data_IF_682919206760
#
_entry.id   IF_682919206760
#
_cell.length_a   1.000
_cell.length_b   1.000
_cell.length_c   1.000
_cell.angle_alpha   90.00
_cell.angle_beta   90.00
_cell.angle_gamma   90.00
#
_symmetry.space_group_name_H-M   'P 1'
#
loop_
_entity.id
_entity.type
_entity.pdbx_description
1 polymer ?
#
# COMPACT_ATOMS: atom_id res chain seq x y z
N UNK A 1 -20.83 52.31 -36.11
CA UNK A 1 -19.31 52.99 -34.93
C UNK A 1 -18.70 51.95 -33.79
N UNK A 2 -17.81 51.79 -33.67
CA UNK A 2 -17.01 50.84 -32.72
C UNK A 2 -17.47 51.31 -31.09
N UNK A 3 -17.38 50.45 -30.45
CA UNK A 3 -16.91 49.98 -29.05
C UNK A 3 -16.73 48.36 -28.62
N UNK A 4 -16.22 47.69 -29.39
CA UNK A 4 -14.96 46.84 -28.99
C UNK A 4 -13.78 47.16 -27.77
N UNK A 5 -13.95 46.86 -26.56
CA UNK A 5 -12.46 46.90 -25.98
C UNK A 5 -12.71 47.28 -25.03
N UNK A 6 -13.02 46.76 -23.26
CA UNK A 6 -12.83 47.32 -22.38
C UNK A 6 -13.04 46.52 -21.03
N UNK A 7 -12.90 45.14 -21.06
CA UNK A 7 -13.16 44.15 -19.89
C UNK A 7 -11.42 43.30 -19.80
N UNK A 8 -10.77 43.49 -20.44
CA UNK A 8 -9.39 43.06 -20.59
C UNK A 8 -8.64 43.07 -19.64
N UNK A 9 -8.68 44.12 -19.01
CA UNK A 9 -7.45 44.96 -18.01
C UNK A 9 -8.26 45.55 -17.11
N UNK A 10 -9.18 44.86 -15.86
CA UNK A 10 -9.41 45.13 -15.33
C UNK A 10 -8.63 44.63 -13.87
N UNK A 11 -7.36 44.63 -13.03
CA UNK A 11 -7.03 44.36 -12.13
C UNK A 11 -8.35 43.59 -11.21
N UNK A 12 -9.36 43.84 -10.40
CA UNK A 12 -10.38 43.50 -10.04
C UNK A 12 -10.58 41.95 -10.83
N UNK A 13 -11.07 42.18 -12.14
CA UNK A 13 -11.29 40.72 -12.79
C UNK A 13 -10.75 39.85 -12.66
N UNK A 14 -9.01 39.84 -12.73
CA UNK A 14 -7.71 39.18 -12.50
C UNK A 14 -7.36 38.43 -11.34
N UNK A 15 -7.92 39.45 -10.47
CA UNK A 15 -7.96 39.42 -8.78
C UNK A 15 -9.13 37.89 -8.60
N UNK A 16 -10.47 38.74 -8.85
CA UNK A 16 -10.91 37.70 -8.89
C UNK A 16 -11.02 36.24 -9.33
N UNK A 17 -10.81 36.04 -10.28
CA UNK A 17 -10.40 34.93 -11.35
C UNK A 17 -9.28 34.48 -10.36
N UNK A 18 -8.24 35.10 -9.85
CA UNK A 18 -7.46 34.38 -9.22
C UNK A 18 -8.00 33.63 -7.70
N UNK A 19 -8.61 34.18 -6.88
CA UNK A 19 -9.76 33.63 -5.76
C UNK A 19 -10.35 32.47 -6.35
N UNK A 20 -10.66 32.43 -7.53
CA UNK A 20 -12.11 31.48 -7.88
C UNK A 20 -11.08 30.08 -8.00
N UNK A 21 -10.17 30.58 -8.42
CA UNK A 21 -8.55 29.05 -9.26
C UNK A 21 -8.42 28.49 -7.71
N UNK A 22 -7.94 29.44 -6.87
CA UNK A 22 -7.41 29.46 -5.71
C UNK A 22 -8.57 28.11 -4.40
N UNK A 23 -9.59 28.94 -4.56
CA UNK A 23 -10.51 27.96 -4.03
C UNK A 23 -11.40 26.67 -4.96
N UNK A 24 -11.03 26.50 -6.08
CA UNK A 24 -11.16 25.17 -6.71
C UNK A 24 -10.05 24.79 -6.59
N UNK A 25 -8.62 24.97 -6.50
CA UNK A 25 -7.52 24.18 -6.22
C UNK A 25 -7.73 23.75 -4.82
N UNK A 26 -7.89 23.95 -3.83
CA UNK A 26 -8.20 23.57 -2.48
C UNK A 26 -9.14 22.76 -2.47
N UNK A 27 -9.97 22.93 -3.28
CA UNK A 27 -11.50 21.91 -3.30
C UNK A 27 -10.44 20.27 -3.90
N UNK A 28 -10.40 20.85 -4.75
CA UNK A 28 -9.47 19.06 -5.75
C UNK A 28 -8.21 18.93 -4.53
N UNK A 29 -7.54 19.30 -3.85
CA UNK A 29 -6.98 18.96 -3.22
C UNK A 29 -7.03 18.32 -1.90
N UNK A 30 -8.33 18.59 -1.10
CA UNK A 30 -9.04 17.78 -0.33
C UNK A 30 -9.30 17.00 -1.08
N UNK A 31 -10.12 16.54 -1.99
CA UNK A 31 -10.70 15.24 -2.59
C UNK A 31 -9.50 14.70 -3.15
N UNK A 32 -8.40 14.97 -3.08
CA UNK A 32 -6.96 14.13 -3.67
C UNK A 32 -6.72 13.48 -2.40
N UNK A 33 -6.57 14.43 -1.67
CA UNK A 33 -6.05 13.85 -0.38
C UNK A 33 -6.89 12.86 0.66
N UNK A 34 -8.61 13.35 0.35
CA UNK A 34 -9.27 12.26 1.02
C UNK A 34 -9.11 10.33 0.23
N UNK A 35 -9.20 11.08 -1.21
CA UNK A 35 -8.98 9.37 -2.12
C UNK A 35 -7.45 9.21 -1.33
N UNK A 36 -6.15 9.90 -1.05
CA UNK A 36 -5.40 8.95 -0.61
C UNK A 36 -5.10 8.63 0.85
N UNK A 37 -5.58 9.01 1.22
CA UNK A 37 -6.34 8.97 2.58
C UNK A 37 -7.00 7.51 2.40
N UNK A 38 -8.04 7.12 2.19
CA UNK A 38 -8.68 5.83 1.83
C UNK A 38 -8.27 4.81 1.11
N UNK A 39 -7.37 4.87 0.06
CA UNK A 39 -6.27 4.04 -0.58
C UNK A 39 -5.56 3.80 0.23
N UNK A 40 -4.82 4.52 1.28
CA UNK A 40 -3.93 4.28 2.29
C UNK A 40 -4.37 2.83 2.91
N UNK A 41 -5.96 3.36 3.73
CA UNK A 41 -6.29 2.19 4.75
C UNK A 41 -7.42 1.10 3.76
N UNK A 42 -7.43 0.98 2.57
CA UNK A 42 -7.60 0.05 2.04
C UNK A 42 -6.53 -1.04 1.86
N UNK A 43 -5.55 -0.45 1.18
CA UNK A 43 -3.87 -0.82 1.14
C UNK A 43 -3.42 -1.73 2.21
N UNK A 44 -3.93 -0.66 3.51
CA UNK A 44 -3.71 -1.92 4.78
C UNK A 44 -3.76 -2.93 5.20
N UNK A 45 -5.33 -2.68 4.95
CA UNK A 45 -6.42 -4.07 5.29
C UNK A 45 -6.42 -4.89 4.33
N UNK A 46 -5.91 -4.49 3.04
CA UNK A 46 -5.74 -5.85 2.42
C UNK A 46 -4.35 -6.27 3.15
N UNK A 47 -3.54 -6.22 3.39
CA UNK A 47 -2.02 -6.31 3.66
C UNK A 47 -2.46 -7.34 4.58
N UNK A 48 -3.48 -6.88 5.69
CA UNK A 48 -3.70 -7.71 6.79
C UNK A 48 -4.34 -8.97 6.48
N UNK A 49 -5.23 -8.53 5.63
CA UNK A 49 -6.39 -10.32 4.55
C UNK A 49 -4.87 -10.97 4.01
N UNK A 50 -3.81 -10.27 3.34
CA UNK A 50 -2.99 -11.30 2.75
C UNK A 50 -2.33 -11.99 3.64
N UNK A 51 -2.00 -11.43 4.83
CA UNK A 51 -1.27 -12.14 5.83
C UNK A 51 -1.98 -13.31 6.59
N UNK A 52 -3.17 -12.82 6.88
CA UNK A 52 -4.11 -13.88 7.96
C UNK A 52 -4.54 -15.09 7.11
N UNK A 53 -4.23 -15.01 5.39
CA UNK A 53 -4.83 -16.13 4.34
C UNK A 53 -3.78 -16.72 4.22
N UNK A 54 -2.35 -16.32 3.99
CA UNK A 54 -0.87 -16.63 4.24
C UNK A 54 -0.87 -17.56 5.31
N UNK A 55 -1.19 -17.63 6.55
CA UNK A 55 -1.18 -18.28 7.66
C UNK A 55 -2.19 -19.18 7.97
N UNK A 56 -3.29 -19.19 7.20
CA UNK A 56 -4.45 -19.83 6.97
C UNK A 56 -4.04 -20.88 5.50
N UNK A 57 -3.42 -20.37 4.67
CA UNK A 57 -3.01 -21.70 3.83
C UNK A 57 -2.15 -22.96 4.06
N UNK A 58 -0.92 -22.02 5.17
CA UNK A 58 0.36 -22.34 5.45
C UNK A 58 0.22 -23.74 6.88
N UNK A 59 -0.92 -23.53 7.66
CA UNK A 59 -1.86 -24.19 8.69
C UNK A 59 -2.66 -25.02 8.00
N UNK A 60 -2.43 -25.21 6.87
CA UNK A 60 -4.05 -26.48 6.53
C UNK A 60 -5.23 -26.15 6.99
N UNK A 61 -5.53 -24.57 7.29
CA UNK A 61 -6.77 -24.49 7.95
C UNK A 61 -6.74 -24.55 9.36
N UNK A 62 -6.05 -24.59 10.15
CA UNK A 62 -5.83 -25.00 11.12
C UNK A 62 -5.81 -22.77 12.04
N UNK A 63 -4.95 -22.55 11.51
CA UNK A 63 -5.11 -21.25 12.59
C UNK A 63 -5.64 -20.00 11.34
N UNK A 64 -6.15 -19.10 11.95
CA UNK A 64 -6.24 -17.37 11.71
C UNK A 64 -7.84 -17.70 10.65
N UNK A 65 -8.54 -18.48 10.65
CA UNK A 65 -9.36 -18.82 10.39
C UNK A 65 -10.80 -17.45 10.38
N UNK A 66 -10.66 -16.93 12.08
CA UNK A 66 -11.38 -15.63 12.14
C UNK A 66 -10.46 -14.58 11.84
N UNK A 67 -9.41 -14.53 11.87
CA UNK A 67 -8.95 -13.17 11.07
C UNK A 67 -8.96 -12.91 9.92
N UNK A 68 -9.16 -14.04 8.99
CA UNK A 68 -9.33 -13.89 7.85
C UNK A 68 -11.07 -13.54 7.50
N UNK A 69 -12.16 -13.87 8.18
CA UNK A 69 -13.13 -13.79 8.30
C UNK A 69 -13.07 -11.86 8.35
N UNK A 70 -12.56 -12.02 9.77
CA UNK A 70 -12.53 -10.24 9.97
C UNK A 70 -12.54 -9.58 8.92
N UNK A 71 -10.58 -9.64 9.08
CA UNK A 71 -10.15 -9.13 7.91
C UNK A 71 -10.37 -9.00 6.50
N UNK A 72 -11.24 -9.85 5.86
CA UNK A 72 -12.12 -9.68 4.72
C UNK A 72 -13.55 -9.06 5.12
N UNK A 73 -13.61 -8.77 6.02
CA UNK A 73 -15.10 -7.63 6.10
C UNK A 73 -14.84 -6.34 6.41
N UNK A 74 -13.40 -6.26 7.22
CA UNK A 74 -12.76 -4.85 7.45
C UNK A 74 -11.75 -4.16 5.54
N UNK A 75 -11.86 -5.28 5.11
CA UNK A 75 -11.74 -4.68 3.76
C UNK A 75 -12.70 -3.85 2.75
N UNK A 76 -14.05 -5.12 3.06
CA UNK A 76 -15.13 -4.64 2.41
C UNK A 76 -15.64 -3.11 2.93
N UNK A 77 -15.40 -2.94 3.98
CA UNK A 77 -15.86 -1.61 4.77
C UNK A 77 -14.79 -0.35 4.25
N UNK A 78 -13.75 -0.88 4.15
CA UNK A 78 -12.83 0.35 3.36
C UNK A 78 -12.67 0.18 1.86
N UNK A 79 -13.62 -0.74 1.44
CA UNK A 79 -13.78 -0.47 -0.24
C UNK A 79 -14.94 0.20 -0.37
N UNK A 80 -16.34 0.35 0.57
CA UNK A 80 -17.19 1.02 -0.03
C UNK A 80 -16.57 2.14 0.53
N UNK A 81 -15.84 2.83 1.60
CA UNK A 81 -15.10 3.74 1.49
C UNK A 81 -14.37 4.36 0.33
N UNK A 82 -13.95 3.69 -0.24
CA UNK A 82 -13.03 4.02 -1.36
C UNK A 82 -13.81 4.31 -2.57
N UNK A 83 -14.72 3.29 -3.01
CA UNK A 83 -15.43 4.09 -3.76
C UNK A 83 -16.57 4.91 -3.55
N UNK A 84 -16.98 5.30 -2.38
CA UNK A 84 -17.20 6.80 -2.17
C UNK A 84 -16.46 7.75 -2.75
N UNK A 85 -14.95 7.88 -2.35
CA UNK A 85 -14.09 8.95 -2.81
C UNK A 85 -13.87 8.75 -4.12
N UNK A 86 -13.93 7.65 -4.56
CA UNK A 86 -13.64 7.80 -6.29
C UNK A 86 -14.53 8.45 -7.10
N UNK A 87 -16.30 8.69 -6.46
CA UNK A 87 -17.00 8.98 -6.61
C UNK A 87 -17.36 10.97 -6.60
N UNK A 88 -16.64 10.97 -5.88
CA UNK A 88 -15.93 12.26 -5.64
C UNK A 88 -14.85 13.24 -6.48
N UNK A 89 -14.04 12.22 -6.42
CA UNK A 89 -12.67 12.21 -7.52
C UNK A 89 -12.73 12.58 -8.81
N UNK A 90 -13.91 12.10 -9.36
CA UNK A 90 -14.24 11.37 -11.16
C UNK A 90 -14.33 12.82 -11.48
N UNK A 91 -14.66 14.14 -10.74
CA UNK A 91 -15.22 15.51 -11.51
C UNK A 91 -13.91 15.86 -11.74
N UNK A 92 -12.14 15.74 -11.09
CA UNK A 92 -11.06 16.21 -11.43
C UNK A 92 -10.04 15.22 -11.39
N UNK A 93 -11.00 14.37 -12.27
CA UNK A 93 -9.65 12.79 -12.58
C UNK A 93 -9.09 13.00 -14.16
N UNK A 94 -8.50 13.23 -14.68
CA UNK A 94 -7.37 13.53 -15.90
C UNK A 94 -7.62 11.96 -16.16
N UNK A 95 -7.20 11.60 -17.83
CA UNK A 95 -7.20 9.97 -18.26
C UNK A 95 -6.28 9.42 -17.68
N UNK A 96 -5.31 9.53 -17.55
CA UNK A 96 -4.28 8.32 -17.20
C UNK A 96 -4.64 8.36 -15.78
N UNK A 97 -5.01 9.09 -14.60
CA UNK A 97 -5.98 8.75 -13.38
C UNK A 97 -6.80 7.66 -13.36
N UNK A 98 -7.98 7.67 -14.54
CA UNK A 98 -8.91 7.25 -15.10
C UNK A 98 -8.72 5.58 -15.31
N UNK A 99 -6.95 5.41 -16.16
CA UNK A 99 -6.52 4.72 -16.41
C UNK A 99 -6.26 3.44 -15.09
N UNK A 100 -5.31 4.64 -14.16
CA UNK A 100 -4.99 3.43 -13.03
C UNK A 100 -6.47 3.11 -12.52
N UNK A 101 -7.08 3.82 -12.11
CA UNK A 101 -8.43 3.86 -11.21
C UNK A 101 -8.91 2.50 -11.82
N UNK A 102 -9.10 2.10 -13.43
CA UNK A 102 -9.96 1.29 -13.74
C UNK A 102 -9.22 -0.16 -13.33
N UNK A 103 -7.90 -0.22 -13.72
CA UNK A 103 -7.05 -0.98 -13.54
C UNK A 103 -7.36 -2.07 -11.67
N UNK A 104 -7.07 -0.75 -10.96
CA UNK A 104 -7.37 -1.08 -9.53
C UNK A 104 -8.78 -1.85 -9.60
N UNK A 105 -10.16 -1.00 -10.10
CA UNK A 105 -11.47 -1.54 -9.91
C UNK A 105 -11.41 -2.65 -10.42
N UNK A 106 -10.87 -3.28 -11.77
CA UNK A 106 -10.80 -4.41 -12.18
C UNK A 106 -10.32 -5.54 -11.21
N UNK A 107 -9.38 -5.27 -10.60
CA UNK A 107 -8.41 -6.35 -10.10
C UNK A 107 -9.01 -6.55 -8.39
N UNK A 108 -9.96 -5.33 -7.81
CA UNK A 108 -10.64 -5.62 -6.56
C UNK A 108 -11.83 -6.16 -6.98
N UNK A 109 -12.74 -6.57 -7.87
CA UNK A 109 -13.38 -7.05 -8.75
C UNK A 109 -12.94 -8.34 -8.47
N UNK A 110 -11.71 -9.40 -8.25
CA UNK A 110 -11.59 -10.69 -8.41
C UNK A 110 -11.33 -10.98 -7.01
N UNK A 111 -11.57 -10.56 -5.53
CA UNK A 111 -11.48 -10.65 -4.68
C UNK A 111 -12.10 -11.39 -3.87
N UNK A 112 -13.69 -11.35 -4.21
CA UNK A 112 -14.47 -12.64 -3.81
C UNK A 112 -13.86 -14.16 -4.22
N UNK A 113 -13.73 -14.17 -5.91
CA UNK A 113 -13.32 -15.17 -6.30
C UNK A 113 -12.07 -16.04 -5.58
N UNK A 114 -10.94 -14.85 -5.07
CA UNK A 114 -9.92 -15.44 -4.54
C UNK A 114 -10.52 -15.59 -2.96
N UNK A 115 -10.73 -15.24 -2.07
CA UNK A 115 -11.63 -15.63 -1.03
C UNK A 115 -12.63 -16.67 -1.02
N UNK A 116 -13.10 -17.16 -1.80
CA UNK A 116 -13.64 -18.66 -2.11
C UNK A 116 -12.72 -19.80 -2.38
N UNK A 117 -11.42 -19.06 -3.14
CA UNK A 117 -10.70 -20.16 -3.39
C UNK A 117 -9.45 -20.80 -2.06
N UNK A 118 -9.49 -19.29 -1.25
CA UNK A 118 -8.64 -19.91 0.20
C UNK A 118 -9.62 -20.15 0.76
N UNK A 119 -10.68 -19.91 1.18
CA UNK A 119 -11.57 -20.73 2.04
C UNK A 119 -11.82 -22.26 1.59
N UNK A 120 -11.55 -22.32 0.75
CA UNK A 120 -11.82 -24.05 -0.01
C UNK A 120 -10.51 -24.75 0.04
N UNK A 121 -9.79 -23.96 0.55
CA UNK A 121 -8.05 -23.94 -0.07
C UNK A 121 -7.64 -24.72 -1.25
N UNK A 122 -7.74 -24.59 -1.94
CA UNK A 122 -7.96 -24.70 -3.53
C UNK A 122 -7.10 -23.70 -3.96
N UNK A 123 -6.06 -22.72 -4.14
CA UNK A 123 -4.95 -22.36 -4.10
C UNK A 123 -3.98 -22.50 -3.13
N UNK A 124 -2.17 -22.35 -3.75
CA UNK A 124 -1.58 -22.25 -2.85
C UNK A 124 -1.53 -20.57 -2.15
N UNK A 125 -0.50 -21.03 -1.29
CA UNK A 125 -0.18 -19.65 -0.32
C UNK A 125 0.43 -18.59 -0.93
N UNK A 126 1.22 -19.13 -1.97
CA UNK A 126 2.22 -17.86 -2.73
C UNK A 126 1.55 -17.62 -3.83
N UNK A 127 0.35 -18.31 -4.62
CA UNK A 127 -0.20 -17.86 -5.61
C UNK A 127 -1.26 -16.97 -4.81
N UNK A 128 -1.93 -16.85 -3.65
CA UNK A 128 -2.68 -15.93 -3.10
C UNK A 128 -1.78 -14.84 -2.69
N UNK A 129 -1.29 -15.04 -1.89
CA UNK A 129 0.06 -13.92 -1.52
C UNK A 129 0.09 -12.99 -2.90
N UNK A 130 0.58 -13.74 -4.27
CA UNK A 130 0.83 -12.54 -5.05
C UNK A 130 -0.27 -12.30 -5.68
N UNK A 131 -1.62 -12.73 -5.79
CA UNK A 131 -2.67 -12.34 -6.11
C UNK A 131 -3.43 -11.01 -5.38
N UNK A 132 -3.19 -10.96 -4.08
CA UNK A 132 -3.17 -9.78 -3.03
C UNK A 132 -2.21 -8.98 -3.48
N UNK A 133 -0.88 -9.02 -3.48
CA UNK A 133 0.24 -8.42 -4.21
C UNK A 133 -0.09 -7.47 -5.47
N UNK A 134 -0.96 -8.03 -6.20
CA UNK A 134 -1.37 -7.63 -7.90
C UNK A 134 -2.05 -6.27 -7.05
N UNK A 135 -3.40 -6.98 -6.81
CA UNK A 135 -4.51 -5.75 -6.54
C UNK A 135 -3.93 -4.48 -5.25
N UNK A 136 -2.86 -4.39 -4.61
CA UNK A 136 -2.22 -3.70 -3.89
C UNK A 136 -1.06 -2.71 -4.90
N UNK A 137 -0.37 -3.76 -5.45
CA UNK A 137 0.59 -2.68 -6.33
C UNK A 137 -0.35 -1.86 -7.28
N UNK A 138 -1.53 -2.47 -7.62
CA UNK A 138 -1.97 -1.50 -8.68
C UNK A 138 -3.07 -0.52 -8.14
N UNK A 139 -3.31 -0.31 -6.76
CA UNK A 139 -3.92 0.38 -5.90
C UNK A 139 -2.72 1.92 -5.60
N UNK A 140 -1.50 1.28 -5.30
CA UNK A 140 -0.58 1.96 -5.01
C UNK A 140 -0.26 2.95 -6.32
N UNK A 141 -0.16 2.02 -7.41
CA UNK A 141 -0.02 2.98 -8.40
C UNK A 141 -0.80 4.26 -8.49
N UNK A 142 -1.71 4.41 -8.54
CA UNK A 142 -2.69 5.66 -8.55
C UNK A 142 -2.16 7.04 -7.96
N UNK A 143 -1.38 6.70 -6.79
CA UNK A 143 -1.06 7.69 -5.88
C UNK A 143 -0.07 8.37 -6.49
N UNK A 144 1.35 7.89 -7.62
CA UNK A 144 2.00 9.08 -8.08
C UNK A 144 0.66 9.55 -9.33
N UNK A 145 0.12 8.75 -9.56
CA UNK A 145 -0.71 9.79 -10.92
C UNK A 145 -1.57 10.44 -9.89
N UNK A 146 -2.08 10.88 -8.88
CA UNK A 146 -2.79 12.07 -7.74
C UNK A 146 -1.91 12.92 -8.29
N UNK A 147 -0.51 12.82 -7.85
CA UNK A 147 0.46 13.67 -7.90
C UNK A 147 0.32 14.49 -8.76
N UNK A 148 0.50 14.16 -10.03
CA UNK A 148 0.16 14.98 -11.07
C UNK A 148 -0.37 16.04 -11.31
N UNK A 149 -1.44 15.81 -10.40
CA UNK A 149 -3.03 16.95 -10.33
C UNK A 149 -2.28 18.00 -9.73
N UNK A 150 -1.37 17.81 -8.55
CA UNK A 150 -1.03 18.44 -7.61
C UNK A 150 0.17 19.75 -8.16
N UNK A 151 -0.58 21.23 -8.38
CA UNK A 151 0.39 21.95 -8.59
C UNK A 151 0.97 22.73 -7.62
N UNK A 152 0.66 21.98 -6.35
CA UNK A 152 1.58 22.94 -4.89
C UNK A 152 2.55 21.57 -4.29
N UNK A 153 3.81 22.56 -4.54
CA UNK A 153 5.02 21.70 -4.52
C UNK A 153 5.26 21.32 -3.39
N UNK A 154 5.28 21.75 -2.04
CA UNK A 154 4.74 21.38 -0.53
C UNK A 154 3.88 20.13 -0.59
N UNK A 155 2.98 20.18 -1.01
CA UNK A 155 1.59 19.28 -1.46
C UNK A 155 2.40 18.07 -1.82
N UNK A 156 2.69 18.45 -2.93
CA UNK A 156 3.25 17.30 -3.83
C UNK A 156 4.06 16.12 -3.31
N UNK A 157 4.92 16.79 -2.55
CA UNK A 157 6.06 16.17 -2.25
C UNK A 157 6.16 15.78 -1.03
N UNK A 158 4.62 16.25 -0.22
CA UNK A 158 4.33 14.90 1.17
C UNK A 158 3.17 14.23 0.56
N UNK A 159 2.99 14.54 -0.73
CA UNK A 159 2.41 12.80 -1.19
C UNK A 159 3.05 11.87 -1.59
N UNK A 160 4.25 12.62 -2.48
CA UNK A 160 5.78 11.41 -2.96
C UNK A 160 5.99 10.92 -1.57
N UNK A 161 6.37 11.47 -0.25
CA UNK A 161 6.81 10.82 0.84
C UNK A 161 5.87 10.00 1.56
N UNK A 162 4.59 9.89 1.46
CA UNK A 162 3.33 9.21 1.33
C UNK A 162 3.78 7.90 1.07
N UNK A 163 3.31 8.58 -0.46
CA UNK A 163 3.81 7.03 -1.53
C UNK A 163 5.28 6.39 -1.34
N UNK A 164 5.98 6.58 -0.87
CA UNK A 164 7.21 6.45 -0.81
C UNK A 164 7.39 5.04 0.85
N UNK A 165 6.49 5.41 1.48
CA UNK A 165 6.03 5.25 2.67
C UNK A 165 5.54 3.94 2.32
N UNK A 166 4.56 3.79 2.15
CA UNK A 166 3.32 2.81 1.74
C UNK A 166 4.08 1.72 1.12
N UNK A 167 5.17 2.42 -0.41
CA UNK A 167 5.59 1.51 -0.95
C UNK A 167 6.69 0.38 -0.07
N UNK A 168 7.32 1.14 0.82
CA UNK A 168 8.13 0.50 1.84
C UNK A 168 7.49 -0.39 2.44
N UNK A 169 6.40 -0.30 3.27
CA UNK A 169 5.55 -0.85 4.28
C UNK A 169 4.95 -2.35 3.33
N UNK A 170 4.42 -1.66 1.81
CA UNK A 170 4.21 -3.19 1.30
C UNK A 170 5.64 -4.08 0.98
N UNK A 171 6.70 -3.57 0.53
CA UNK A 171 7.93 -4.29 0.55
C UNK A 171 8.45 -5.33 2.07
N UNK A 172 8.07 -4.85 3.29
CA UNK A 172 8.54 -5.08 4.34
C UNK A 172 7.03 -6.34 4.46
N UNK A 173 5.62 -6.42 3.72
CA UNK A 173 4.50 -7.04 3.40
C UNK A 173 4.43 -8.24 3.24
N UNK A 174 5.57 -7.97 1.87
CA UNK A 174 5.54 -9.58 0.47
C UNK A 174 7.08 -9.81 1.57
N UNK A 175 7.86 -9.17 2.17
CA UNK A 175 9.44 -9.55 2.92
C UNK A 175 8.49 -10.75 3.92
N UNK A 176 7.49 -10.64 4.57
CA UNK A 176 6.97 -11.12 5.47
C UNK A 176 6.00 -12.61 5.24
N UNK A 177 5.66 -12.45 3.99
CA UNK A 177 5.22 -13.89 2.95
C UNK A 177 6.38 -14.20 2.37
N UNK A 178 7.18 -14.32 2.01
CA UNK A 178 8.13 -15.13 1.43
C UNK A 178 9.12 -15.34 2.54
N UNK A 179 9.61 -14.90 3.38
CA UNK A 179 9.79 -15.68 4.43
C UNK A 179 9.09 -16.34 5.43
N UNK A 180 7.67 -16.25 5.72
CA UNK A 180 6.93 -16.76 6.11
C UNK A 180 6.75 -18.85 5.25
N UNK A 181 6.88 -18.48 3.90
CA UNK A 181 6.82 -19.95 3.01
C UNK A 181 8.04 -20.20 3.20
N UNK A 182 9.23 -20.02 3.17
CA UNK A 182 10.30 -20.73 3.40
C UNK A 182 10.87 -21.12 4.76
N UNK A 183 10.32 -20.56 5.67
CA UNK A 183 10.14 -21.12 6.74
C UNK A 183 9.35 -22.41 7.21
N UNK A 184 8.31 -22.26 6.64
CA UNK A 184 7.00 -23.18 6.95
C UNK A 184 7.85 -24.56 5.96
N UNK A 185 8.39 -24.02 4.92
CA UNK A 185 9.38 -25.31 4.01
C UNK A 185 9.98 -25.62 4.80
N UNK A 186 10.88 -24.76 5.56
CA UNK A 186 12.26 -25.64 6.08
C UNK A 186 12.86 -25.49 4.89
N UNK A 187 13.20 -24.51 3.97
CA UNK A 187 13.63 -24.49 3.01
C UNK A 187 13.79 -23.22 2.29
N UNK A 188 14.86 -22.30 1.78
CA UNK A 188 14.48 -21.35 0.69
C UNK A 188 15.75 -21.56 -0.43
N UNK A 189 14.73 -21.78 -1.85
CA UNK A 189 15.49 -22.00 -2.77
C UNK A 189 15.95 -20.91 -3.47
N UNK A 190 16.99 -20.81 -4.52
CA UNK A 190 17.91 -19.71 -4.23
C UNK A 190 16.93 -18.60 -5.14
N UNK A 191 15.69 -19.05 -5.91
CA UNK A 191 14.37 -18.34 -6.71
C UNK A 191 13.90 -17.30 -5.25
N UNK A 192 13.58 -18.13 -4.23
CA UNK A 192 13.06 -17.68 -3.23
C UNK A 192 13.91 -16.77 -2.58
N UNK A 193 15.03 -17.09 -2.09
CA UNK A 193 15.75 -16.23 -1.64
C UNK A 193 16.26 -14.78 -2.04
N UNK A 194 16.49 -15.16 -3.26
CA UNK A 194 16.67 -13.78 -4.36
C UNK A 194 16.03 -12.99 -4.26
N UNK A 195 13.90 -13.23 -4.31
CA UNK A 195 13.05 -12.52 -3.92
C UNK A 195 13.07 -11.92 -2.73
N UNK A 196 12.98 -12.49 -1.88
CA UNK A 196 13.27 -12.06 -0.40
C UNK A 196 14.37 -11.05 -0.21
N UNK A 197 15.64 -11.33 -0.72
CA UNK A 197 16.58 -10.26 -0.48
C UNK A 197 16.41 -8.42 -1.54
N UNK A 198 15.98 -9.10 -2.62
CA UNK A 198 15.02 -8.02 -3.30
C UNK A 198 13.78 -7.14 -2.85
N UNK A 199 12.96 -7.94 -2.28
CA UNK A 199 12.26 -7.33 -1.08
C UNK A 199 12.94 -6.19 0.30
N UNK A 200 13.95 -6.74 0.65
CA UNK A 200 14.62 -6.69 1.96
C UNK A 200 15.75 -4.78 1.09
N UNK A 201 15.98 -5.54 -0.09
CA UNK A 201 16.94 -4.04 -0.53
C UNK A 201 16.38 -2.94 -1.51
N UNK A 202 14.70 -3.38 -1.48
CA UNK A 202 13.79 -2.38 -2.28
C UNK A 202 13.23 -1.49 -0.96
N UNK A 203 13.05 -2.16 0.19
CA UNK A 203 12.95 -0.92 1.04
C UNK A 203 13.83 0.37 1.60
N UNK A 204 14.81 -0.15 1.46
CA UNK A 204 15.68 1.20 1.64
C UNK A 204 15.89 2.43 0.76
N UNK A 205 15.61 2.51 -0.50
CA UNK A 205 15.50 3.49 -1.34
C UNK A 205 13.78 4.43 -1.08
N UNK A 206 12.60 3.71 -0.66
CA UNK A 206 11.59 3.94 -0.21
C UNK A 206 11.37 4.41 0.91
N UNK A 207 12.17 4.19 2.24
CA UNK A 207 12.31 4.75 3.69
C UNK A 207 13.13 5.76 3.11
N UNK A 208 14.28 6.25 2.38
CA UNK A 208 15.23 7.39 2.46
C UNK A 208 14.38 8.21 1.63
N UNK A 209 13.55 7.75 0.72
CA UNK A 209 12.85 9.05 -0.24
C UNK A 209 11.79 9.56 0.75
N UNK A 210 11.26 8.72 1.66
CA UNK A 210 10.28 9.25 3.19
C UNK A 210 10.75 10.23 3.63
N UNK A 211 12.09 9.53 4.35
CA UNK A 211 12.60 10.53 5.22
C UNK A 211 13.22 11.76 4.85
N UNK A 212 13.58 11.65 3.35
CA UNK A 212 14.28 13.34 2.72
C UNK A 212 12.85 13.91 2.52
N UNK A 213 11.67 13.58 1.98
CA UNK A 213 10.35 14.50 1.98
C UNK A 213 9.71 14.54 2.78
N UNK A 214 9.24 13.58 3.95
CA UNK A 214 8.55 14.11 5.24
C UNK A 214 8.82 15.13 6.08
N UNK A 215 7.53 15.35 6.71
CA UNK A 215 7.86 16.65 7.65
C UNK A 215 8.84 16.00 8.96
N UNK A 216 9.65 16.51 9.53
CA UNK A 216 10.35 16.44 10.44
C UNK A 216 9.52 15.67 11.76
N UNK A 217 8.41 15.90 12.39
CA UNK A 217 7.42 15.41 13.35
C UNK A 217 7.79 13.78 13.00
N UNK A 218 6.51 13.75 11.56
CA UNK A 218 6.38 11.95 11.05
C UNK A 218 7.50 10.90 10.73
N UNK A 219 8.64 11.86 10.43
CA UNK A 219 10.24 11.11 10.31
C UNK A 219 10.19 10.86 11.53
N UNK A 220 10.50 11.77 12.72
CA UNK A 220 11.16 11.52 14.23
C UNK A 220 10.44 10.67 14.99
N UNK A 221 8.83 10.32 14.24
CA UNK A 221 7.86 9.61 15.00
C UNK A 221 8.60 8.16 14.63
N UNK A 222 8.52 7.67 12.48
CA UNK A 222 8.98 6.64 12.03
C UNK A 222 10.46 6.40 12.95
N UNK A 223 11.47 7.26 13.24
CA UNK A 223 13.04 6.63 13.45
C UNK A 223 12.67 6.36 14.82
N UNK A 224 11.38 6.75 15.74
CA UNK A 224 11.62 6.32 17.62
C UNK A 224 10.65 4.89 17.08
N UNK A 225 9.97 4.61 16.61
CA UNK A 225 8.84 3.78 16.64
C UNK A 225 9.16 2.65 15.26
N UNK A 226 9.66 2.47 14.71
CA UNK A 226 9.75 1.37 13.33
C UNK A 226 11.26 1.23 13.41
N UNK A 227 11.65 0.16 14.24
CA UNK A 227 13.20 0.13 14.10
C UNK A 227 12.78 -1.79 13.81
N UNK A 228 13.38 -2.36 12.90
CA UNK A 228 13.97 -3.54 12.79
C UNK A 228 14.21 -4.24 14.39
N UNK A 229 13.48 -4.98 14.51
CA UNK A 229 14.36 -5.97 16.14
C UNK A 229 15.42 -6.43 15.64
N UNK A 230 16.19 -6.77 16.19
CA UNK A 230 17.44 -7.93 16.39
C UNK A 230 16.62 -8.92 15.80
N UNK A 231 15.72 -9.66 16.48
CA UNK A 231 15.17 -11.59 15.96
C UNK A 231 15.21 -11.13 14.21
N UNK A 232 14.39 -9.83 13.55
CA UNK A 232 14.14 -10.22 12.31
C UNK A 232 15.36 -9.88 11.72
N UNK A 233 16.22 -9.14 11.95
CA UNK A 233 17.65 -9.22 11.31
C UNK A 233 18.50 -10.70 11.32
N UNK A 234 18.49 -11.56 12.75
CA UNK A 234 18.53 -12.69 12.73
C UNK A 234 18.33 -13.86 11.99
N UNK A 235 16.80 -13.31 11.54
CA UNK A 235 16.09 -14.44 10.52
C UNK A 235 15.95 -14.11 9.39
N UNK A 236 16.61 -12.60 8.68
CA UNK A 236 16.84 -12.21 7.78
C UNK A 236 17.93 -13.23 7.46
N UNK A 237 19.17 -12.88 7.93
CA UNK A 237 20.64 -13.96 7.94
C UNK A 237 20.29 -15.72 7.64
N UNK A 238 19.44 -16.02 8.56
CA UNK A 238 19.35 -17.67 8.53
C UNK A 238 18.66 -17.98 6.90
N UNK A 239 17.82 -17.27 6.48
CA UNK A 239 17.23 -17.34 5.23
C UNK A 239 18.04 -17.02 4.38
N UNK A 240 18.83 -16.37 4.41
CA UNK A 240 19.49 -15.97 3.39
C UNK A 240 21.23 -16.76 3.14
N UNK A 241 21.43 -17.39 4.58
CA UNK A 241 23.10 -18.19 4.33
C UNK A 241 22.69 -19.01 4.63
N UNK A 242 21.73 -19.95 5.29
CA UNK A 242 21.97 -21.74 5.80
C UNK A 242 20.15 -21.98 5.44
N UNK A 243 20.09 -23.62 5.62
CA UNK A 243 18.91 -24.07 5.84
C UNK A 243 18.57 -23.58 6.99
N UNK A 244 16.81 -23.31 7.01
CA UNK A 244 16.60 -23.49 8.34
C UNK A 244 16.41 -24.74 8.84
N UNK A 245 16.08 -24.84 10.50
CA UNK A 245 15.59 -25.72 11.26
C UNK A 245 14.18 -26.67 10.89
N UNK A 246 14.19 -27.75 10.46
CA UNK A 246 12.81 -28.51 10.98
C UNK A 246 12.19 -28.19 11.76
N UNK A 247 11.31 -27.12 12.59
CA UNK A 247 10.90 -27.16 14.02
C UNK A 247 9.10 -27.08 13.54
N UNK A 248 8.62 -27.88 12.65
CA UNK A 248 7.65 -27.80 12.42
C UNK A 248 6.64 -26.71 12.54
N UNK A 249 7.23 -25.28 11.77
CA UNK A 249 6.99 -24.48 11.38
C UNK A 249 6.82 -23.21 12.82
N UNK A 250 7.50 -23.31 13.84
CA UNK A 250 7.54 -22.53 14.85
C UNK A 250 8.82 -21.23 14.51
N UNK A 251 9.78 -21.55 13.93
CA UNK A 251 10.55 -20.63 13.36
C UNK A 251 9.40 -19.24 12.31
N UNK A 252 8.85 -20.34 11.21
CA UNK A 252 7.80 -19.57 10.64
C UNK A 252 6.49 -18.82 11.23
N UNK A 253 6.22 -19.17 12.65
CA UNK A 253 5.11 -18.41 13.33
C UNK A 253 6.55 -16.97 13.94
N UNK A 254 7.13 -16.65 14.56
CA UNK A 254 8.07 -15.77 15.00
C UNK A 254 8.31 -14.85 14.11
N UNK A 255 8.64 -15.27 12.59
CA UNK A 255 9.16 -14.54 11.80
C UNK A 255 7.73 -13.74 11.22
N UNK A 256 6.56 -14.14 11.18
CA UNK A 256 5.79 -13.81 11.34
C UNK A 256 4.95 -12.81 12.36
N UNK A 257 4.87 -13.20 13.71
CA UNK A 257 4.71 -12.57 14.97
C UNK A 257 6.34 -12.23 15.30
N UNK A 258 7.17 -11.44 15.46
CA UNK A 258 8.17 -10.88 15.99
C UNK A 258 7.85 -10.43 17.50
N UNK A 259 8.44 -11.08 18.18
CA UNK A 259 8.26 -10.85 19.67
C UNK A 259 7.73 -8.87 20.22
N UNK A 260 7.84 -8.37 19.51
CA UNK A 260 7.44 -7.23 19.77
C UNK A 260 7.04 -6.41 17.97
N UNK A 261 6.05 -6.23 17.89
CA UNK A 261 4.49 -6.53 16.75
C UNK A 261 4.57 -4.72 16.62
N UNK A 262 5.05 -3.83 16.94
CA UNK A 262 5.40 -2.34 17.31
C UNK A 262 5.99 -1.98 16.18
N UNK A 263 6.09 -2.28 14.88
CA UNK A 263 7.32 -1.67 13.86
C UNK A 263 5.81 -1.36 12.36
#
# INVERSE_FOLDING_TARGET
>A
MNNTTGHAHDATAWLQLARRLQKQQLQQLSQLGELASQLSALVHMLQCERGASNIYLCSGGLLYTAECRAGGALVDERLALFYASLERARAVAGSALCWRIARAVDELAQLPALRAQIGRRQIAAEAATEQFSRVIRHLLNIAPQLNDSIDDPPVAGRMVALYSFMQGKELVGQERALGALGFTRGEFSDSLRQQLVDRIDGQQPCFDSFQALGSPATVQLFRTQCHAGLDIEQLRRIACTRQPAADGGETALRWFWPANPTA
#
